data_IF_024291967884
#
_entry.id   IF_024291967884
#
_cell.length_a   1.000
_cell.length_b   1.000
_cell.length_c   1.000
_cell.angle_alpha   90.00
_cell.angle_beta   90.00
_cell.angle_gamma   90.00
#
_symmetry.space_group_name_H-M   'P 1'
#
loop_
_entity.id
_entity.type
_entity.pdbx_description
1 polymer ?
#
# COMPACT_ATOMS: atom_id res chain seq x y z
N UNK A 1 -8.56 10.82 16.16
CA UNK A 1 -7.12 9.43 15.45
C UNK A 1 -6.56 9.45 15.76
N UNK A 2 -5.44 9.84 17.36
CA UNK A 2 -4.74 9.45 18.05
C UNK A 2 -5.54 8.26 19.26
N UNK A 3 -6.27 8.77 19.54
CA UNK A 3 -7.69 7.12 20.31
C UNK A 3 -8.26 6.42 19.83
N UNK A 4 -8.02 6.98 18.36
CA UNK A 4 -9.06 6.01 17.50
C UNK A 4 -7.89 3.95 17.56
N UNK A 5 -8.35 3.11 17.04
CA UNK A 5 -7.75 2.17 16.74
C UNK A 5 -7.68 2.02 15.78
N UNK A 6 -6.03 1.53 15.37
CA UNK A 6 -5.22 1.61 13.88
C UNK A 6 -5.71 1.18 13.06
N UNK A 7 -6.63 0.29 13.32
CA UNK A 7 -7.87 0.12 11.99
C UNK A 7 -8.73 0.35 12.24
N UNK A 8 -9.82 1.42 11.74
CA UNK A 8 -10.95 2.28 12.28
C UNK A 8 -11.47 2.04 10.42
N UNK A 9 -12.94 1.66 10.34
CA UNK A 9 -13.34 1.84 9.15
C UNK A 9 -14.16 2.86 9.37
N UNK A 10 -14.32 3.38 8.17
CA UNK A 10 -15.75 4.75 8.50
C UNK A 10 -16.44 5.20 7.47
N UNK A 11 -17.39 5.37 7.28
CA UNK A 11 -18.58 5.35 6.59
C UNK A 11 -18.42 6.19 5.00
N UNK A 12 -17.47 7.48 5.64
CA UNK A 12 -17.47 8.17 4.51
C UNK A 12 -15.94 8.26 4.45
N UNK A 13 -15.80 8.87 3.22
CA UNK A 13 -13.90 9.77 2.74
C UNK A 13 -13.67 11.12 3.61
N UNK A 14 -13.11 11.30 4.72
CA UNK A 14 -12.45 12.35 4.82
C UNK A 14 -12.29 13.58 3.79
N UNK A 15 -11.46 12.88 2.90
CA UNK A 15 -11.64 13.84 1.37
C UNK A 15 -12.32 12.96 0.13
N UNK A 16 -13.27 13.65 -0.13
CA UNK A 16 -13.93 13.06 -0.73
C UNK A 16 -13.46 13.43 -2.61
N UNK A 17 -12.32 14.06 -2.47
CA UNK A 17 -11.91 14.86 -3.82
C UNK A 17 -10.68 13.76 -4.01
N UNK A 18 -9.84 13.35 -2.92
CA UNK A 18 -9.21 12.47 -3.12
C UNK A 18 -8.57 11.23 -3.58
N UNK A 19 -10.66 10.36 -2.98
CA UNK A 19 -11.10 9.12 -3.12
C UNK A 19 -11.81 9.10 -4.46
N UNK A 20 -12.15 9.80 -4.82
CA UNK A 20 -13.20 10.10 -6.33
C UNK A 20 -11.69 10.04 -7.62
N UNK A 21 -10.10 10.68 -7.19
CA UNK A 21 -9.47 10.83 -7.60
C UNK A 21 -8.61 8.96 -8.28
N UNK A 22 -8.76 8.69 -6.98
CA UNK A 22 -8.13 7.29 -6.85
C UNK A 22 -9.08 5.94 -6.81
N UNK A 23 -10.35 6.52 -7.75
CA UNK A 23 -11.65 4.89 -7.72
C UNK A 23 -13.08 4.85 -6.93
N UNK A 24 -12.56 5.54 -5.99
CA UNK A 24 -13.82 5.69 -5.11
C UNK A 24 -15.42 5.97 -5.77
N UNK A 25 -15.87 5.31 -5.81
CA UNK A 25 -17.93 5.52 -5.52
C UNK A 25 -18.50 5.09 -4.90
N UNK A 26 -19.52 5.87 -4.39
CA UNK A 26 -21.08 5.43 -3.40
C UNK A 26 -21.69 4.26 -3.68
N UNK A 27 -21.21 3.08 -3.72
CA UNK A 27 -21.99 1.88 -3.83
C UNK A 27 -21.65 0.65 -2.77
N UNK A 28 -22.41 0.02 -2.81
CA UNK A 28 -22.38 -1.53 -2.07
C UNK A 28 -21.21 -2.09 -2.34
N UNK A 29 -20.62 -2.66 -1.58
CA UNK A 29 -19.31 -3.58 -1.66
C UNK A 29 -17.83 -2.78 -1.70
N UNK A 30 -17.96 -1.25 -1.64
CA UNK A 30 -17.12 -0.16 -1.34
C UNK A 30 -16.74 -0.33 0.48
N UNK A 31 -15.82 -0.36 1.11
CA UNK A 31 -15.36 0.42 2.24
C UNK A 31 -14.12 1.02 2.68
N UNK A 32 -14.22 1.98 3.16
CA UNK A 32 -13.03 2.92 3.60
C UNK A 32 -12.33 2.47 4.94
N UNK A 33 -10.97 2.12 5.23
CA UNK A 33 -10.35 1.85 6.26
C UNK A 33 -9.33 2.64 6.84
N UNK A 34 -9.46 3.60 7.71
CA UNK A 34 -8.53 4.99 8.29
C UNK A 34 -7.80 4.05 8.72
N UNK A 35 -6.38 4.06 8.91
CA UNK A 35 -5.42 3.02 9.44
C UNK A 35 -4.10 4.54 10.03
N UNK A 36 -3.39 4.48 10.83
CA UNK A 36 -2.19 4.92 11.02
C UNK A 36 -0.92 3.91 10.99
N UNK A 37 0.81 4.44 10.43
CA UNK A 37 1.83 3.88 10.65
C UNK A 37 2.51 5.13 11.05
N UNK A 38 3.26 4.17 11.38
CA UNK A 38 4.84 5.10 12.40
C UNK A 38 5.59 6.42 11.70
N UNK A 39 5.32 6.75 11.58
CA UNK A 39 6.68 7.73 10.97
C UNK A 39 8.32 7.79 10.95
N UNK A 40 9.28 7.70 10.19
CA UNK A 40 10.40 7.38 10.59
C UNK A 40 11.17 5.92 9.74
N UNK A 41 12.22 5.77 9.92
CA UNK A 41 13.11 4.38 9.08
C UNK A 41 12.76 3.14 9.91
N UNK A 42 13.20 2.13 9.22
CA UNK A 42 13.41 1.04 9.68
C UNK A 42 13.82 0.86 10.75
N UNK A 43 13.05 0.09 11.89
CA UNK A 43 13.26 -0.24 13.30
C UNK A 43 14.33 -1.94 12.76
N UNK A 44 15.46 -1.57 12.59
CA UNK A 44 16.45 -2.94 12.44
C UNK A 44 16.66 -3.55 13.33
N UNK A 45 16.65 -4.76 13.91
CA UNK A 45 17.29 -5.62 14.61
C UNK A 45 18.91 -5.43 14.48
N UNK A 46 19.44 -5.09 15.89
CA UNK A 46 21.16 -5.48 16.36
C UNK A 46 21.35 -6.73 15.89
N UNK A 47 22.61 -7.30 15.79
CA UNK A 47 23.14 -8.41 15.31
C UNK A 47 24.02 -8.30 16.12
N UNK A 48 24.52 -9.44 16.98
CA UNK A 48 25.52 -9.25 18.49
C UNK A 48 26.23 -10.17 17.74
N UNK A 49 26.47 -10.69 16.94
CA UNK A 49 27.35 -11.42 15.96
C UNK A 49 28.37 -10.35 15.50
N UNK A 50 29.75 -10.77 14.96
CA UNK A 50 30.66 -10.26 14.44
C UNK A 50 30.01 -9.98 12.62
N UNK A 51 30.34 -8.97 12.50
CA UNK A 51 30.20 -8.81 10.99
C UNK A 51 30.96 -7.26 10.33
N UNK A 52 31.01 -7.52 8.69
CA UNK A 52 32.04 -7.08 7.95
C UNK A 52 31.37 -5.26 8.49
N UNK A 53 32.34 -3.93 8.72
CA UNK A 53 31.80 -2.70 9.13
C UNK A 53 30.79 -2.12 8.27
N UNK A 54 30.63 -2.82 7.12
CA UNK A 54 29.74 -1.90 6.09
C UNK A 54 28.40 -2.62 6.30
N UNK A 55 28.30 -3.56 7.10
CA UNK A 55 27.07 -4.48 7.12
C UNK A 55 26.79 -4.35 8.58
N UNK A 56 27.35 -3.87 9.52
CA UNK A 56 27.06 -3.17 11.08
C UNK A 56 25.91 -2.15 11.41
N UNK A 57 25.71 -1.61 10.46
CA UNK A 57 24.77 -0.17 10.45
C UNK A 57 23.35 -0.31 10.71
N UNK A 58 22.70 0.43 11.68
CA UNK A 58 21.70 0.37 12.12
C UNK A 58 20.51 1.33 12.12
N UNK A 59 21.73 2.41 12.48
CA UNK A 59 19.99 3.48 12.35
C UNK A 59 19.75 4.62 11.17
N UNK A 60 20.17 4.72 10.60
CA UNK A 60 20.37 4.93 9.05
C UNK A 60 19.63 4.54 8.07
N UNK A 61 19.15 3.29 8.36
CA UNK A 61 18.35 2.26 7.41
C UNK A 61 17.09 2.61 7.57
N UNK A 62 16.37 2.73 6.18
CA UNK A 62 15.16 3.38 5.59
C UNK A 62 14.13 1.99 4.87
N UNK A 63 13.19 1.99 5.20
CA UNK A 63 12.13 0.44 4.84
C UNK A 63 12.42 0.93 3.33
N UNK A 64 12.74 -0.21 2.28
CA UNK A 64 12.83 -0.10 0.23
C UNK A 64 11.43 0.05 0.37
N UNK A 65 10.38 -0.29 1.28
CA UNK A 65 8.32 -0.02 1.17
C UNK A 65 7.95 1.33 1.71
N UNK A 66 7.58 2.05 0.71
CA UNK A 66 6.46 3.43 1.62
C UNK A 66 5.79 2.96 2.25
N UNK A 67 5.71 3.96 3.49
CA UNK A 67 4.66 3.86 4.93
C UNK A 67 3.21 3.95 3.93
N UNK A 68 2.71 4.21 2.62
CA UNK A 68 1.33 4.31 2.68
C UNK A 68 1.38 2.92 1.73
N UNK A 69 2.06 2.14 1.39
CA UNK A 69 2.18 0.54 0.91
C UNK A 69 2.52 -0.39 2.03
N UNK A 70 2.87 -0.14 3.16
CA UNK A 70 2.71 -0.65 4.55
C UNK A 70 1.40 -0.49 4.92
N UNK A 71 0.85 0.75 4.59
CA UNK A 71 -0.76 0.84 5.31
C UNK A 71 -1.61 -0.07 4.32
N UNK A 72 -1.57 0.06 3.07
CA UNK A 72 -2.46 -1.01 2.35
C UNK A 72 -1.77 -2.60 2.54
N UNK A 73 -0.70 -2.78 2.83
CA UNK A 73 -0.41 -4.06 3.23
C UNK A 73 -1.22 -4.03 4.41
N UNK A 74 -1.58 -4.03 5.72
CA UNK A 74 -1.48 -4.20 6.75
C UNK A 74 -2.99 -4.00 6.77
N UNK A 75 -4.20 -3.11 6.24
CA UNK A 75 -4.98 -3.25 5.82
C UNK A 75 -5.81 -4.20 5.26
N UNK A 76 -4.69 -5.05 3.93
CA UNK A 76 -5.09 -6.08 3.49
C UNK A 76 -5.52 -7.54 3.85
N UNK A 77 -4.37 -7.83 5.24
CA UNK A 77 -4.54 -8.30 6.16
C UNK A 77 -5.40 -8.71 6.97
N UNK A 78 -5.76 -7.34 7.64
CA UNK A 78 -7.11 -7.62 8.34
C UNK A 78 -8.06 -7.43 8.20
N UNK A 79 -8.61 -7.18 6.53
CA UNK A 79 -9.52 -7.57 5.82
C UNK A 79 -9.19 -8.39 4.47
N UNK A 80 -9.41 -10.09 4.70
CA UNK A 80 -9.01 -10.62 4.11
C UNK A 80 -9.45 -11.11 2.71
N UNK A 81 -10.82 -10.99 3.35
CA UNK A 81 -11.92 -11.07 2.18
C UNK A 81 -12.49 -9.86 1.01
N UNK A 82 -11.79 -8.78 1.35
CA UNK A 82 -11.87 -7.45 0.90
C UNK A 82 -10.58 -7.19 -0.41
N UNK A 83 -10.74 -6.42 -1.15
CA UNK A 83 -9.32 -6.30 -2.02
C UNK A 83 -9.16 -4.45 -2.32
N UNK A 84 -7.80 -4.27 -1.52
CA UNK A 84 -7.36 -2.60 -2.05
C UNK A 84 -7.41 -2.50 -3.06
N UNK A 85 -8.44 -1.39 -3.33
CA UNK A 85 -8.08 -0.67 -4.92
C UNK A 85 -7.12 0.49 -4.44
N UNK A 86 -7.35 1.11 -3.95
CA UNK A 86 -6.28 1.87 -3.67
C UNK A 86 -5.80 3.08 -2.58
N UNK A 87 -5.41 3.90 -2.12
CA UNK A 87 -5.29 4.62 -0.84
C UNK A 87 -4.94 5.94 -1.23
N UNK A 88 -5.04 7.15 -0.46
CA UNK A 88 -4.70 8.64 -0.11
C UNK A 88 -3.83 8.85 1.24
N UNK A 89 -3.06 9.47 1.61
CA UNK A 89 -2.41 10.56 2.32
C UNK A 89 -3.87 11.86 3.14
N UNK A 90 -3.90 11.16 4.51
CA UNK A 90 -5.07 12.71 5.22
C UNK A 90 -4.80 13.16 6.16
N UNK A 91 -3.46 12.84 6.53
CA UNK A 91 -2.70 13.80 7.38
C UNK A 91 -1.79 13.16 8.21
N UNK A 92 -0.78 14.12 9.00
CA UNK A 92 0.38 13.29 9.94
C UNK A 92 0.37 14.26 10.81
N UNK A 93 0.84 13.66 12.13
CA UNK A 93 1.84 14.20 13.23
C UNK A 93 3.08 13.55 13.22
N UNK A 94 3.79 13.74 14.57
CA UNK A 94 5.11 13.75 15.33
C UNK A 94 5.44 12.29 14.69
N UNK A 95 4.85 11.38 15.50
CA UNK A 95 4.84 10.17 15.15
C UNK A 95 4.48 8.97 14.44
N UNK A 96 3.05 9.57 13.25
CA UNK A 96 2.32 8.40 12.65
C UNK A 96 2.28 9.38 11.26
N UNK A 97 1.70 8.86 10.61
CA UNK A 97 1.13 8.78 9.05
C UNK A 97 -0.43 8.17 8.98
N UNK A 98 -1.42 9.29 8.66
CA UNK A 98 -2.65 8.36 8.43
C UNK A 98 -2.82 8.66 7.09
N UNK A 99 -3.21 7.36 6.74
CA UNK A 99 -3.78 7.26 5.48
C UNK A 99 -5.46 5.96 5.53
N UNK A 100 -6.28 6.89 4.05
CA UNK A 100 -7.30 6.18 3.77
C UNK A 100 -7.05 5.10 3.11
N UNK A 101 -7.84 3.68 3.15
CA UNK A 101 -7.57 2.39 2.25
C UNK A 101 -8.77 2.13 1.80
N UNK A 102 -8.91 2.29 0.55
CA UNK A 102 -10.57 2.17 -0.37
C UNK A 102 -10.09 0.43 -0.30
N UNK A 103 -11.21 0.13 -0.43
CA UNK A 103 -11.50 -1.74 -0.36
C UNK A 103 -12.44 -2.30 -1.16
N UNK A 104 -12.82 -2.91 -1.78
CA UNK A 104 -13.79 -3.40 -2.74
C UNK A 104 -13.81 -4.91 -1.89
N UNK A 105 -15.32 -5.55 -2.10
CA UNK A 105 -15.63 -6.61 -2.10
C UNK A 105 -15.63 -7.20 -3.42
N UNK A 106 -14.94 -8.46 -3.66
CA UNK A 106 -14.79 -8.66 -5.39
C UNK A 106 -16.09 -9.98 -4.99
N UNK A 107 -16.88 -10.53 -4.11
CA UNK A 107 -17.91 -11.29 -4.14
C UNK A 107 -19.37 -10.52 -3.90
N UNK A 108 -19.16 -9.16 -3.61
CA UNK A 108 -20.26 -8.46 -4.34
C UNK A 108 -21.41 -8.10 -5.28
N UNK A 109 -22.35 -8.70 -6.19
CA UNK A 109 -22.86 -8.21 -7.37
C UNK A 109 -22.46 -7.34 -7.56
N UNK A 110 -23.05 -5.58 -6.81
CA UNK A 110 -22.59 -5.07 -7.10
C UNK A 110 -21.30 -4.10 -7.93
N UNK A 111 -19.97 -4.96 -7.24
CA UNK A 111 -18.91 -4.46 -8.15
C UNK A 111 -18.45 -5.69 -9.20
N UNK A 112 -18.89 -6.30 -9.12
CA UNK A 112 -18.91 -7.66 -10.67
C UNK A 112 -19.57 -6.90 -11.68
N UNK A 113 -20.65 -6.36 -11.66
CA UNK A 113 -21.37 -5.84 -12.71
C UNK A 113 -20.69 -4.20 -12.85
N UNK A 114 -19.59 -3.26 -12.30
CA UNK A 114 -19.46 -2.17 -12.67
C UNK A 114 -18.33 -2.28 -13.56
N UNK A 115 -17.96 -1.60 -14.52
CA UNK A 115 -16.91 -1.99 -15.50
C UNK A 115 -15.68 -1.12 -14.87
N UNK A 116 -15.61 -0.45 -14.41
CA UNK A 116 -14.46 0.05 -13.43
C UNK A 116 -13.89 -0.63 -12.38
N UNK A 117 -14.48 -1.81 -11.89
CA UNK A 117 -14.04 -2.12 -10.72
C UNK A 117 -14.21 -4.08 -10.87
N UNK A 118 -14.69 -4.57 -12.19
CA UNK A 118 -15.19 -5.89 -12.27
C UNK A 118 -13.86 -6.75 -12.91
N UNK A 119 -12.70 -5.99 -12.94
CA UNK A 119 -11.38 -6.76 -12.91
C UNK A 119 -10.85 -7.34 -11.34
N UNK A 120 -11.28 -6.23 -10.62
CA UNK A 120 -10.97 -6.45 -9.38
C UNK A 120 -11.70 -7.65 -8.50
N UNK A 121 -12.54 -8.32 -8.97
CA UNK A 121 -12.60 -9.80 -8.83
C UNK A 121 -12.42 -10.57 -8.98
N UNK A 122 -11.77 -10.28 -10.14
CA UNK A 122 -10.57 -11.67 -10.47
C UNK A 122 -10.08 -12.74 -10.06
N UNK A 123 -9.95 -13.98 -9.40
CA UNK A 123 -9.30 -14.45 -8.97
C UNK A 123 -7.14 -14.12 -8.88
N UNK A 124 -6.52 -13.59 -10.15
CA UNK A 124 -5.38 -13.44 -10.51
C UNK A 124 -5.33 -11.84 -10.07
N UNK A 125 -6.10 -10.78 -8.95
CA UNK A 125 -6.13 -10.12 -8.63
C UNK A 125 -6.08 -9.61 -6.87
N UNK A 126 -6.12 -11.35 -6.51
CA UNK A 126 -5.93 -11.56 -4.86
C UNK A 126 -4.82 -10.80 -4.71
N UNK A 127 -4.83 -10.54 -3.29
CA UNK A 127 -3.42 -10.68 -2.82
C UNK A 127 -2.65 -9.27 -3.47
N UNK A 128 -3.36 -8.05 -3.76
CA UNK A 128 -2.51 -7.32 -5.16
C UNK A 128 -1.72 -6.17 -4.22
N UNK A 129 -1.98 -5.85 -3.60
CA UNK A 129 -1.48 -5.26 -2.23
C UNK A 129 -0.36 -5.26 -1.84
N UNK A 130 0.27 -6.71 -1.53
CA UNK A 130 1.20 -7.19 -1.08
C UNK A 130 1.70 -7.61 -2.14
N UNK A 131 1.32 -7.88 -3.26
CA UNK A 131 2.90 -8.05 -4.72
C UNK A 131 2.78 -6.19 -5.53
N UNK A 132 2.30 -5.16 -4.43
CA UNK A 132 2.73 -3.94 -4.84
C UNK A 132 2.15 -3.88 -6.85
N UNK A 133 0.60 -3.92 -6.86
CA UNK A 133 0.43 -3.70 -8.34
C UNK A 133 -0.54 -2.42 -7.90
N UNK A 134 -1.02 -1.84 -6.53
CA UNK A 134 -1.07 -0.34 -6.11
C UNK A 134 -0.85 0.40 -6.57
N UNK A 135 -1.38 1.85 -6.76
CA UNK A 135 -0.51 2.71 -7.37
C UNK A 135 0.50 3.12 -6.53
N UNK A 136 0.85 3.05 -4.91
CA UNK A 136 1.88 3.15 -4.23
C UNK A 136 2.65 1.93 -4.42
N UNK A 137 2.52 0.54 -4.70
CA UNK A 137 3.61 -0.54 -4.80
C UNK A 137 3.88 -0.33 -6.40
N UNK A 138 3.57 0.35 -7.16
CA UNK A 138 4.12 0.74 -8.44
C UNK A 138 5.17 2.02 -8.63
N UNK A 139 4.55 2.77 -7.61
CA UNK A 139 5.75 3.77 -7.24
C UNK A 139 6.67 3.83 -6.77
N UNK A 140 6.69 2.72 -5.72
CA UNK A 140 8.04 2.22 -4.81
C UNK A 140 8.65 0.64 -5.59
N UNK A 141 8.00 0.54 -7.10
CA UNK A 141 8.75 -0.27 -7.87
C UNK A 141 9.63 0.63 -8.95
N UNK A 142 9.39 1.89 -8.82
CA UNK A 142 9.23 2.34 -9.86
C UNK A 142 9.35 2.57 -11.41
N UNK A 143 7.88 2.12 -11.67
CA UNK A 143 7.52 1.55 -12.70
C UNK A 143 6.54 2.55 -13.41
N UNK A 144 6.18 3.95 -12.92
CA UNK A 144 6.32 4.97 -13.52
C UNK A 144 7.36 5.91 -14.89
N UNK A 145 8.46 5.53 -14.47
CA UNK A 145 9.22 5.70 -15.36
C UNK A 145 9.50 4.83 -16.53
N UNK A 146 9.54 5.18 -17.90
CA UNK A 146 9.81 4.74 -19.13
C UNK A 146 11.02 4.74 -19.61
N UNK A 147 11.82 4.41 -20.04
CA UNK A 147 13.72 4.66 -21.21
C UNK A 147 14.23 4.55 -20.14
N UNK A 148 15.63 5.83 -20.21
CA UNK A 148 16.73 5.73 -19.50
C UNK A 148 16.37 5.64 -17.88
N UNK A 149 16.80 4.60 -17.30
CA UNK A 149 16.98 4.89 -15.98
C UNK A 149 15.76 3.09 -15.31
N UNK A 150 15.16 2.68 -16.22
CA UNK A 150 14.20 2.02 -16.05
C UNK A 150 14.50 0.50 -16.76
N UNK A 151 15.78 0.21 -17.45
CA UNK A 151 16.01 -0.71 -17.91
C UNK A 151 16.32 -2.06 -16.98
N UNK A 152 16.77 -1.82 -15.82
CA UNK A 152 16.77 -2.66 -14.82
C UNK A 152 15.28 -3.27 -13.48
N UNK A 153 14.62 -1.83 -13.97
CA UNK A 153 12.95 -1.94 -12.90
C UNK A 153 11.80 -2.51 -13.90
N UNK A 154 12.21 -3.00 -15.02
CA UNK A 154 11.25 -4.08 -16.00
C UNK A 154 11.96 -5.16 -16.76
N UNK A 155 10.23 -6.11 -16.82
CA UNK A 155 9.38 -6.33 -16.14
C UNK A 155 9.25 -6.59 -14.86
N UNK A 156 10.00 -6.94 -14.00
CA UNK A 156 10.09 -6.91 -12.78
C UNK A 156 11.35 -6.56 -11.86
N UNK A 157 11.94 -6.15 -11.23
CA UNK A 157 12.92 -6.77 -10.33
C UNK A 157 13.41 -7.71 -10.26
N UNK A 158 12.83 -8.70 -9.61
CA UNK A 158 13.56 -10.39 -9.81
C UNK A 158 14.02 -11.16 -10.98
N UNK A 159 13.16 -10.82 -12.11
CA UNK A 159 13.68 -10.63 -13.19
C UNK A 159 15.26 -9.99 -13.46
N UNK A 160 15.54 -9.18 -13.31
CA UNK A 160 16.45 -8.28 -13.40
C UNK A 160 17.85 -8.50 -11.86
N UNK A 161 17.48 -9.75 -11.36
CA UNK A 161 18.46 -9.81 -10.49
C UNK A 161 18.25 -9.29 -9.29
N UNK A 162 17.11 -8.23 -8.78
CA UNK A 162 16.81 -7.01 -7.84
C UNK A 162 18.14 -6.09 -8.22
N UNK A 163 18.48 -6.01 -9.20
CA UNK A 163 19.86 -4.50 -9.07
C UNK A 163 19.09 -3.39 -9.33
N UNK A 164 17.62 -3.26 -9.50
CA UNK A 164 16.97 -2.01 -9.60
C UNK A 164 16.67 -1.01 -9.47
N UNK A 165 16.89 -1.40 -7.34
CA UNK A 165 16.62 -0.81 -6.92
C UNK A 165 17.28 -1.07 -5.30
#
# INVERSE_FOLDING_TARGET
WRHEPVFQRIDKPTRIDAARRVGYRAKQGVVICRTRVRRGGLRKGVVNMKRKPSKSGVTKITMAKSIQRIAEERVSRRYPNLRVLNSYWVGEDGKNKFFEVILLDPNHPVVKADSQWSWVADNHHKGRAMRGMTSAGKRGRGLYNKGKGAEKLRPSLKANKNRGK
#
